data_IF_645564520771
#
_entry.id   IF_645564520771
#
_cell.length_a   1.000
_cell.length_b   1.000
_cell.length_c   1.000
_cell.angle_alpha   90.00
_cell.angle_beta   90.00
_cell.angle_gamma   90.00
#
_symmetry.space_group_name_H-M   'P 1'
#
loop_
_entity.id
_entity.type
_entity.pdbx_description
1 polymer ?
#
# COMPACT_ATOMS: atom_id res chain seq x y z
N UNK A 1 13.25 -6.69 47.57
CA UNK A 1 12.81 -8.15 47.74
C UNK A 1 11.64 -8.73 46.50
N UNK A 2 12.19 -8.56 45.59
CA UNK A 2 12.87 -9.40 44.70
C UNK A 2 12.28 -10.97 44.91
N UNK A 3 11.76 -11.86 44.02
CA UNK A 3 12.40 -12.97 42.66
C UNK A 3 10.85 -13.12 41.81
N UNK A 4 11.29 -12.89 41.14
CA UNK A 4 11.32 -13.57 39.80
C UNK A 4 10.99 -14.95 39.94
N UNK A 5 10.27 -15.31 39.07
CA UNK A 5 10.75 -16.53 38.55
C UNK A 5 10.59 -17.20 37.24
N UNK A 6 12.19 -17.35 36.49
CA UNK A 6 12.25 -17.44 35.22
C UNK A 6 11.92 -19.12 35.02
N UNK A 7 11.65 -19.31 33.93
CA UNK A 7 11.63 -21.03 33.02
C UNK A 7 13.18 -20.69 32.59
N UNK A 8 14.27 -21.30 32.51
CA UNK A 8 15.49 -21.39 31.20
C UNK A 8 15.11 -23.11 31.11
N UNK A 9 15.59 -23.16 29.81
CA UNK A 9 15.70 -24.26 28.71
C UNK A 9 16.93 -24.06 28.07
N UNK A 10 17.88 -25.18 29.09
CA UNK A 10 19.43 -25.21 28.22
C UNK A 10 19.80 -26.30 27.27
N UNK A 11 20.18 -26.19 26.12
CA UNK A 11 20.63 -27.29 25.90
C UNK A 11 22.26 -26.98 25.64
N UNK A 12 22.75 -27.72 25.95
CA UNK A 12 24.73 -27.66 25.85
C UNK A 12 25.02 -28.66 25.09
N UNK A 13 26.27 -28.57 24.20
CA UNK A 13 27.05 -29.00 23.51
C UNK A 13 28.32 -28.98 23.40
N UNK A 14 28.97 -29.81 24.30
CA UNK A 14 30.52 -29.70 24.70
C UNK A 14 31.82 -30.13 23.66
N UNK A 15 32.93 -29.26 23.51
CA UNK A 15 34.25 -30.18 23.05
C UNK A 15 35.33 -29.10 23.41
N UNK A 16 36.14 -30.03 24.43
CA UNK A 16 37.21 -29.55 25.31
C UNK A 16 38.25 -29.77 23.74
N UNK A 17 39.54 -28.86 23.76
CA UNK A 17 41.11 -29.07 23.59
C UNK A 17 41.70 -28.32 24.64
N UNK A 18 42.76 -29.34 24.89
CA UNK A 18 44.30 -29.29 26.06
C UNK A 18 44.96 -28.13 25.00
N UNK A 19 45.79 -27.48 25.39
CA UNK A 19 46.47 -26.71 27.14
C UNK A 19 47.94 -26.56 26.61
N UNK A 20 48.28 -25.46 26.62
CA UNK A 20 50.21 -25.13 27.35
C UNK A 20 50.21 -23.72 27.53
N UNK A 21 51.03 -24.21 28.97
CA UNK A 21 51.29 -22.94 29.99
C UNK A 21 52.21 -21.89 28.72
N UNK A 22 52.57 -20.92 29.12
CA UNK A 22 53.41 -20.00 29.00
C UNK A 22 53.89 -18.45 29.92
N UNK A 23 54.90 -18.77 31.23
CA UNK A 23 54.51 -17.50 31.89
C UNK A 23 55.80 -16.69 30.80
N UNK A 24 55.07 -15.00 31.27
CA UNK A 24 56.04 -13.76 32.10
C UNK A 24 55.37 -12.63 31.68
N UNK A 25 55.82 -11.82 32.76
CA UNK A 25 56.40 -10.56 32.71
C UNK A 25 54.73 -9.23 32.46
N UNK A 26 54.77 -9.03 33.63
CA UNK A 26 54.48 -7.52 34.67
C UNK A 26 54.44 -6.53 33.32
N UNK A 27 52.46 -5.75 33.79
CA UNK A 27 52.42 -4.54 33.20
C UNK A 27 50.95 -4.19 33.34
N UNK A 28 50.59 -3.18 34.44
CA UNK A 28 48.94 -2.96 34.30
C UNK A 28 48.89 -2.04 33.45
N UNK A 29 48.20 -3.16 32.13
CA UNK A 29 47.25 -2.29 30.83
C UNK A 29 45.95 -2.29 31.70
N UNK A 30 46.07 -1.27 32.32
CA UNK A 30 44.20 -0.57 32.41
C UNK A 30 43.63 -0.81 31.00
N UNK A 31 43.18 -1.88 30.60
CA UNK A 31 42.02 -2.44 29.63
C UNK A 31 40.64 -1.82 30.09
N UNK A 32 40.65 -0.83 29.69
CA UNK A 32 39.15 -0.08 29.62
C UNK A 32 38.23 -1.29 28.82
N UNK A 33 37.87 -2.27 29.47
CA UNK A 33 36.67 -3.19 29.24
C UNK A 33 35.42 -2.38 28.80
N UNK A 34 35.12 -1.56 27.71
CA UNK A 34 34.02 -1.45 27.19
C UNK A 34 33.52 -2.18 27.13
N UNK A 35 32.65 -3.20 27.88
CA UNK A 35 31.88 -4.54 27.22
C UNK A 35 30.59 -3.67 27.31
N UNK A 36 30.63 -3.31 25.98
CA UNK A 36 29.63 -2.39 24.81
C UNK A 36 28.91 -3.63 25.06
N UNK A 37 28.43 -4.31 26.05
CA UNK A 37 26.60 -4.66 26.51
C UNK A 37 26.03 -4.05 25.30
N UNK A 38 25.94 -4.70 23.77
CA UNK A 38 24.67 -4.35 23.21
C UNK A 38 23.14 -4.88 23.69
N UNK A 39 23.20 -4.22 24.38
CA UNK A 39 21.86 -5.17 25.17
C UNK A 39 20.77 -5.11 23.88
N UNK A 40 19.65 -5.40 24.14
CA UNK A 40 18.60 -5.82 22.25
C UNK A 40 18.13 -4.36 22.23
N UNK A 41 18.72 -3.87 20.90
CA UNK A 41 17.85 -2.80 20.15
C UNK A 41 16.43 -2.82 20.60
N UNK A 42 15.85 -1.33 21.34
CA UNK A 42 14.88 -1.68 21.80
C UNK A 42 14.13 -0.57 21.15
N UNK A 43 13.06 -1.36 19.93
CA UNK A 43 12.62 -0.52 18.97
C UNK A 43 11.59 0.83 19.98
N UNK A 44 11.64 1.67 19.58
CA UNK A 44 11.53 2.95 20.01
C UNK A 44 10.26 3.48 19.70
N UNK A 45 8.85 3.33 19.67
CA UNK A 45 7.96 3.88 19.26
C UNK A 45 8.46 5.24 18.90
N UNK A 46 7.72 5.88 17.43
CA UNK A 46 7.63 7.61 17.73
C UNK A 46 6.38 7.96 18.46
N UNK A 47 6.63 9.17 18.75
CA UNK A 47 5.64 9.67 19.58
C UNK A 47 4.74 11.18 18.76
N UNK A 48 3.54 11.21 18.94
CA UNK A 48 3.18 12.71 18.12
C UNK A 48 1.92 12.80 19.57
N UNK A 49 1.69 13.78 19.67
CA UNK A 49 0.97 14.11 20.91
C UNK A 49 -0.50 14.61 20.25
N UNK A 50 -0.44 14.86 18.74
CA UNK A 50 -1.78 15.57 18.27
C UNK A 50 -2.42 14.42 17.37
N UNK A 51 -1.49 14.12 16.57
CA UNK A 51 -1.92 13.01 15.32
C UNK A 51 -0.78 12.18 14.62
N UNK A 52 -1.36 11.08 13.99
CA UNK A 52 -0.03 10.10 13.22
C UNK A 52 -0.49 9.41 12.41
N UNK A 53 0.04 9.41 11.21
CA UNK A 53 -0.20 8.94 9.73
C UNK A 53 1.08 7.95 10.07
N UNK A 54 0.45 6.56 9.61
CA UNK A 54 2.17 5.46 9.23
C UNK A 54 1.67 5.01 8.17
N UNK A 55 2.38 4.84 6.77
CA UNK A 55 2.20 4.19 5.35
C UNK A 55 3.50 3.91 5.27
N UNK A 56 3.28 2.73 4.17
CA UNK A 56 4.73 1.66 3.49
C UNK A 56 5.75 3.25 2.44
N UNK A 57 5.57 4.67 2.74
CA UNK A 57 5.90 5.31 1.87
C UNK A 57 6.22 7.20 3.36
N UNK A 58 7.51 7.38 2.99
CA UNK A 58 7.86 8.48 4.01
C UNK A 58 6.95 9.53 3.75
N UNK A 59 6.87 9.90 2.29
CA UNK A 59 6.23 10.96 1.80
C UNK A 59 4.42 11.08 1.63
N UNK A 60 3.91 9.79 1.61
CA UNK A 60 2.68 9.57 1.70
C UNK A 60 2.21 9.52 2.90
N UNK A 61 3.45 9.24 4.36
CA UNK A 61 3.23 9.78 5.51
C UNK A 61 2.89 11.13 5.85
N UNK A 62 3.70 11.62 4.94
CA UNK A 62 3.81 13.39 5.40
C UNK A 62 2.63 14.29 5.01
N UNK A 63 2.33 13.64 3.75
CA UNK A 63 1.30 13.94 2.81
C UNK A 63 -0.22 13.97 3.85
N UNK A 64 -0.79 13.05 4.28
CA UNK A 64 -1.41 12.98 5.63
C UNK A 64 -1.05 13.50 6.54
N UNK A 65 0.04 13.58 7.67
CA UNK A 65 0.43 14.45 8.79
C UNK A 65 0.13 16.22 8.20
N UNK A 66 0.20 16.13 7.30
CA UNK A 66 -0.01 17.40 6.39
C UNK A 66 -1.31 18.27 6.90
N UNK A 67 -2.12 17.15 6.28
CA UNK A 67 -3.72 17.09 6.15
C UNK A 67 -4.22 17.46 7.42
N UNK A 68 -3.73 16.68 8.32
CA UNK A 68 -4.02 16.79 9.70
C UNK A 68 -3.79 18.10 10.69
N UNK A 69 -2.11 18.20 10.49
CA UNK A 69 -1.40 19.80 10.70
C UNK A 69 -2.36 20.80 10.35
N UNK A 70 -3.16 20.98 8.61
CA UNK A 70 -3.75 21.47 8.55
C UNK A 70 -5.35 21.65 8.90
N UNK A 71 -5.47 21.13 9.97
CA UNK A 71 -7.24 21.00 10.34
C UNK A 71 -7.63 19.74 10.16
N UNK A 72 -7.35 18.71 9.04
CA UNK A 72 -8.30 17.64 8.17
C UNK A 72 -8.67 16.43 9.24
N UNK A 73 -9.70 15.94 8.83
CA UNK A 73 -9.40 14.84 10.17
C UNK A 73 -8.98 13.65 9.85
N UNK A 74 -9.04 12.66 10.16
CA UNK A 74 -8.77 11.20 10.31
C UNK A 74 -8.79 10.29 8.50
N UNK A 75 -9.95 10.57 8.05
CA UNK A 75 -10.37 9.82 6.73
C UNK A 75 -9.57 11.21 5.43
N UNK A 76 -9.68 12.59 6.18
CA UNK A 76 -8.94 13.60 4.90
C UNK A 76 -7.52 13.15 5.28
N UNK A 77 -7.25 12.71 6.20
CA UNK A 77 -5.36 12.60 5.92
C UNK A 77 -5.68 11.07 5.17
N UNK A 78 -6.21 9.75 5.65
CA UNK A 78 -6.08 8.57 4.96
C UNK A 78 -6.57 8.80 3.36
N UNK A 79 -7.17 9.51 3.11
CA UNK A 79 -7.64 9.69 1.58
C UNK A 79 -6.05 10.38 0.69
N UNK A 80 -5.73 11.37 1.55
CA UNK A 80 -4.57 11.98 1.06
C UNK A 80 -3.32 11.07 0.99
N UNK A 81 -3.06 10.68 1.99
CA UNK A 81 -2.05 9.40 2.33
C UNK A 81 -2.59 8.41 0.87
N UNK A 82 -3.56 7.69 0.64
CA UNK A 82 -3.78 6.90 -0.21
C UNK A 82 -3.24 7.08 -1.50
N UNK A 83 -3.80 8.18 -1.80
CA UNK A 83 -3.66 8.85 -3.11
C UNK A 83 -2.25 9.32 -3.08
N UNK A 84 -1.31 9.82 -2.11
CA UNK A 84 -0.35 10.09 -1.99
C UNK A 84 0.72 8.61 -2.48
N UNK A 85 0.06 7.17 -2.11
CA UNK A 85 0.94 5.88 -2.39
C UNK A 85 0.72 5.75 -3.31
N UNK A 86 -0.50 5.74 -4.37
CA UNK A 86 -0.50 5.52 -5.86
C UNK A 86 0.23 6.11 -6.26
N UNK A 87 1.20 7.18 -6.27
CA UNK A 87 2.36 7.75 -6.98
C UNK A 87 3.81 7.14 -6.52
N UNK A 88 3.95 7.14 -4.85
CA UNK A 88 5.12 6.99 -4.44
C UNK A 88 5.32 5.85 -3.96
N UNK A 89 4.22 4.93 -4.32
CA UNK A 89 4.53 3.25 -3.88
C UNK A 89 3.46 2.80 -5.25
N UNK A 90 4.14 2.53 -6.27
CA UNK A 90 3.36 1.85 -7.20
C UNK A 90 3.02 0.65 -7.52
N UNK A 91 4.06 -0.20 -6.00
CA UNK A 91 3.67 -1.47 -6.06
C UNK A 91 2.48 -2.15 -5.12
N UNK A 92 1.58 -1.09 -4.32
CA UNK A 92 0.32 -1.62 -4.00
C UNK A 92 -0.63 -0.52 -4.17
N UNK A 93 0.18 0.89 -3.32
CA UNK A 93 -0.73 1.92 -3.44
C UNK A 93 -1.06 2.21 -5.18
N UNK A 94 -2.73 2.43 -5.13
CA UNK A 94 -3.32 2.45 -6.64
C UNK A 94 -4.33 3.54 -6.38
N UNK A 95 -5.06 3.53 -8.05
CA UNK A 95 -6.17 3.79 -8.61
C UNK A 95 -6.99 3.04 -8.89
N UNK A 96 -6.04 2.27 -9.88
CA UNK A 96 -6.66 1.20 -10.70
C UNK A 96 -6.61 -0.51 -10.07
N UNK A 97 -6.89 -0.23 -8.45
CA UNK A 97 -7.05 -1.76 -7.83
C UNK A 97 -8.23 -1.03 -6.89
N UNK A 98 -8.65 -1.74 -5.80
CA UNK A 98 -9.45 -1.44 -5.23
C UNK A 98 -9.03 -1.96 -3.28
N UNK A 99 -9.71 -1.81 -2.24
CA UNK A 99 -9.49 -2.23 -1.13
C UNK A 99 -10.62 -1.70 -0.10
N UNK A 100 -10.12 -1.63 1.39
CA UNK A 100 -10.91 -1.19 2.16
C UNK A 100 -10.72 -0.16 3.30
N UNK A 101 -11.28 0.24 3.82
CA UNK A 101 -11.49 1.36 4.68
C UNK A 101 -11.69 0.97 6.21
N UNK A 102 -11.60 0.93 7.27
CA UNK A 102 -12.33 0.97 8.65
C UNK A 102 -12.13 1.94 9.11
N UNK A 103 -13.39 2.92 9.65
CA UNK A 103 -13.11 4.12 10.51
C UNK A 103 -13.76 3.77 11.68
N UNK A 104 -13.44 4.14 12.95
CA UNK A 104 -14.03 4.60 14.17
C UNK A 104 -13.94 5.97 14.80
N UNK A 105 -14.98 6.03 14.96
CA UNK A 105 -15.35 7.75 15.32
C UNK A 105 -15.34 7.99 16.96
N UNK A 106 -14.79 9.43 17.49
CA UNK A 106 -14.57 9.74 18.67
C UNK A 106 -15.75 9.23 19.56
N UNK A 107 -16.94 8.77 19.42
CA UNK A 107 -18.19 8.64 19.65
C UNK A 107 -18.42 6.97 20.28
N UNK A 108 -17.09 6.39 19.80
CA UNK A 108 -17.41 5.18 20.03
C UNK A 108 -17.80 3.99 18.52
N UNK A 109 -18.47 4.91 18.09
CA UNK A 109 -19.18 4.04 16.65
C UNK A 109 -18.57 3.73 15.82
N UNK A 110 -18.52 2.69 14.65
CA UNK A 110 -17.91 2.43 13.47
C UNK A 110 -18.09 1.75 12.56
N UNK A 111 -17.78 1.96 11.20
CA UNK A 111 -18.25 2.03 10.22
C UNK A 111 -17.54 1.49 8.99
N UNK A 112 -17.28 0.79 7.85
CA UNK A 112 -16.54 -0.10 6.86
C UNK A 112 -16.73 0.82 5.44
N UNK A 113 -15.88 1.19 4.76
CA UNK A 113 -16.21 1.66 3.37
C UNK A 113 -15.55 0.00 2.31
N UNK A 114 -15.94 -0.47 1.91
CA UNK A 114 -15.89 -1.63 0.87
C UNK A 114 -15.50 -0.95 -0.36
N UNK A 115 -14.36 -0.87 -1.06
CA UNK A 115 -14.41 -0.73 -2.38
C UNK A 115 -13.01 -1.43 -3.41
N UNK A 116 -13.62 -2.78 -2.53
CA UNK A 116 -12.70 -3.90 -3.94
C UNK A 116 -12.99 -3.88 -4.88
N UNK A 117 -12.33 -4.60 -5.68
CA UNK A 117 -12.89 -4.62 -7.17
C UNK A 117 -13.82 -4.91 -7.39
N UNK A 118 -14.66 -5.07 -8.64
CA UNK A 118 -15.60 -5.78 -8.87
C UNK A 118 -15.16 -6.65 -10.24
N UNK A 119 -15.85 -7.50 -10.12
CA UNK A 119 -15.81 -8.56 -12.03
C UNK A 119 -16.41 -7.96 -12.39
N UNK A 120 -15.97 -7.46 -13.95
CA UNK A 120 -16.64 -7.13 -15.16
C UNK A 120 -18.34 -8.05 -15.41
N UNK A 121 -18.78 -7.12 -16.32
CA UNK A 121 -20.08 -8.11 -16.26
C UNK A 121 -20.09 -8.94 -17.20
N UNK A 122 -19.05 -9.20 -17.90
CA UNK A 122 -18.58 -10.24 -19.55
C UNK A 122 -17.82 -11.52 -18.44
N UNK A 123 -17.73 -11.19 -17.28
CA UNK A 123 -17.21 -12.60 -16.63
C UNK A 123 -17.75 -13.84 -16.41
N UNK A 124 -17.23 -14.95 -16.45
CA UNK A 124 -17.86 -16.20 -16.28
C UNK A 124 -16.65 -17.30 -15.81
N UNK A 125 -17.58 -18.17 -14.99
CA UNK A 125 -16.32 -18.77 -14.19
C UNK A 125 -15.05 -19.66 -14.96
N UNK A 126 -15.23 -19.25 -16.25
CA UNK A 126 -14.70 -20.48 -17.17
C UNK A 126 -13.39 -19.83 -17.92
N UNK A 127 -13.32 -18.18 -17.61
CA UNK A 127 -12.56 -17.44 -18.37
C UNK A 127 -11.03 -17.49 -17.87
N UNK A 128 -10.81 -18.38 -17.16
CA UNK A 128 -9.67 -18.85 -16.90
C UNK A 128 -8.79 -19.72 -17.43
N UNK A 129 -9.47 -20.81 -18.50
CA UNK A 129 -9.01 -22.35 -18.72
C UNK A 129 -8.43 -21.23 -19.76
N UNK A 130 -7.75 -22.24 -20.21
CA UNK A 130 -7.03 -22.30 -21.81
C UNK A 130 -7.69 -23.66 -22.90
N UNK A 131 -7.27 -23.37 -24.14
CA UNK A 131 -8.39 -24.03 -24.65
C UNK A 131 -7.82 -26.17 -24.41
N UNK A 132 -6.99 -26.44 -23.53
CA UNK A 132 -7.40 -27.77 -23.15
C UNK A 132 -8.91 -27.65 -22.13
N UNK A 133 -9.33 -26.71 -21.57
CA UNK A 133 -10.16 -26.50 -20.62
C UNK A 133 -9.14 -27.02 -19.13
N UNK A 134 -7.95 -26.44 -18.99
CA UNK A 134 -7.37 -26.60 -17.76
C UNK A 134 -6.85 -25.29 -17.38
N UNK A 135 -6.64 -25.01 -15.90
CA UNK A 135 -6.25 -23.83 -15.65
C UNK A 135 -5.09 -22.93 -15.87
N UNK A 136 -5.20 -21.99 -16.60
CA UNK A 136 -3.82 -20.96 -16.72
C UNK A 136 -3.75 -19.73 -16.11
N UNK A 137 -2.78 -20.36 -15.35
CA UNK A 137 -1.86 -19.14 -14.04
C UNK A 137 -1.62 -17.93 -15.17
N UNK A 138 -1.66 -17.90 -16.44
CA UNK A 138 -1.24 -16.98 -17.60
C UNK A 138 -1.96 -15.96 -17.38
N UNK A 139 -3.47 -16.16 -18.20
CA UNK A 139 -4.17 -15.73 -18.52
C UNK A 139 -5.01 -14.89 -16.79
N UNK A 140 -5.13 -15.59 -16.06
CA UNK A 140 -5.14 -15.32 -14.39
C UNK A 140 -4.32 -14.17 -13.60
N UNK A 141 -2.94 -14.29 -14.15
CA UNK A 141 -2.16 -13.31 -13.31
C UNK A 141 -1.51 -12.69 -14.52
N UNK A 142 -1.31 -12.50 -15.46
CA UNK A 142 -0.32 -12.08 -16.87
C UNK A 142 -1.28 -11.53 -17.89
N UNK A 143 -2.77 -11.24 -17.74
CA UNK A 143 -3.67 -10.86 -18.92
C UNK A 143 -4.57 -9.59 -18.22
N UNK A 144 -4.71 -8.93 -19.50
CA UNK A 144 -6.25 -7.77 -19.23
C UNK A 144 -7.42 -8.64 -19.06
N UNK A 145 -7.72 -10.04 -18.42
CA UNK A 145 -9.01 -10.00 -17.98
C UNK A 145 -8.30 -10.55 -16.34
N UNK A 146 -7.62 -10.25 -15.93
CA UNK A 146 -7.35 -10.63 -14.61
C UNK A 146 -7.35 -9.19 -13.98
N UNK A 147 -7.96 -8.33 -14.68
CA UNK A 147 -8.09 -6.83 -13.88
C UNK A 147 -9.97 -6.81 -13.77
N UNK A 148 -10.04 -6.50 -12.28
CA UNK A 148 -11.40 -6.24 -11.98
C UNK A 148 -11.71 -4.68 -11.98
N UNK A 149 -13.05 -4.42 -11.87
CA UNK A 149 -13.53 -2.77 -12.49
C UNK A 149 -12.77 -2.34 -11.04
N UNK A 150 -11.88 -1.15 -11.30
CA UNK A 150 -11.36 -0.38 -9.81
C UNK A 150 -12.40 0.12 -8.83
N UNK A 151 -11.82 0.35 -8.47
CA UNK A 151 -12.29 0.41 -6.16
C UNK A 151 -12.29 1.38 -6.39
N UNK A 152 -10.58 1.97 -5.51
CA UNK A 152 -10.18 3.23 -4.81
C UNK A 152 -10.55 4.17 -4.83
N UNK A 153 -10.94 5.22 -6.23
CA UNK A 153 -11.42 6.64 -6.50
C UNK A 153 -12.89 6.66 -5.98
N UNK A 154 -13.62 5.18 -6.21
CA UNK A 154 -14.86 5.04 -6.15
C UNK A 154 -15.01 5.59 -4.04
N UNK A 155 -14.17 4.40 -3.55
CA UNK A 155 -14.07 4.60 -1.78
C UNK A 155 -13.90 5.85 -1.68
N UNK A 156 -13.13 6.13 -2.12
CA UNK A 156 -12.05 7.73 -1.38
C UNK A 156 -13.74 8.82 -1.78
N UNK A 157 -13.87 8.22 -2.66
CA UNK A 157 -14.80 9.85 -2.84
C UNK A 157 -15.97 9.54 -1.81
N UNK A 158 -16.40 8.00 -2.19
CA UNK A 158 -17.51 8.00 -0.79
C UNK A 158 -16.90 8.39 0.83
N UNK A 159 -16.12 8.31 1.06
CA UNK A 159 -15.43 7.92 2.64
C UNK A 159 -15.52 9.53 2.89
N UNK A 160 -15.14 10.41 1.76
CA UNK A 160 -15.52 11.82 1.55
C UNK A 160 -16.46 12.78 1.93
N UNK A 161 -17.62 12.06 1.01
CA UNK A 161 -18.70 12.59 0.90
C UNK A 161 -19.51 12.36 2.59
N UNK A 162 -19.16 11.39 2.83
CA UNK A 162 -20.12 11.32 4.19
C UNK A 162 -18.98 11.27 5.30
N UNK A 163 -17.68 11.54 5.75
CA UNK A 163 -17.04 11.71 6.77
C UNK A 163 -15.70 12.53 6.43
N UNK A 164 -15.18 13.37 5.14
CA UNK A 164 -14.83 14.16 4.78
C UNK A 164 -15.05 15.96 5.47
N UNK A 165 -13.88 16.29 5.66
CA UNK A 165 -13.90 17.66 6.18
C UNK A 165 -13.56 18.80 5.38
N UNK A 166 -12.63 18.29 4.98
CA UNK A 166 -11.79 18.95 3.42
C UNK A 166 -12.47 19.66 2.34
N UNK A 167 -11.50 20.37 2.01
CA UNK A 167 -11.96 20.00 0.13
C UNK A 167 -11.50 19.16 -0.60
N UNK A 168 -12.30 18.23 -1.16
CA UNK A 168 -11.62 17.27 -2.14
C UNK A 168 -10.27 17.89 -3.32
N UNK A 169 -10.61 18.49 -3.75
CA UNK A 169 -9.33 19.12 -4.38
C UNK A 169 -8.06 19.25 -3.51
N UNK A 170 -7.85 19.85 -2.66
CA UNK A 170 -7.06 20.18 -1.44
C UNK A 170 -6.34 18.94 -1.36
N UNK A 171 -6.69 17.55 -0.87
CA UNK A 171 -6.46 16.25 -0.88
C UNK A 171 -5.89 15.83 -1.74
N UNK A 172 -6.26 15.62 -3.22
CA UNK A 172 -5.56 15.05 -4.25
C UNK A 172 -4.55 16.20 -4.76
N UNK A 173 -4.41 17.44 -4.68
CA UNK A 173 -3.62 18.03 -5.12
C UNK A 173 -1.89 17.76 -4.25
N UNK A 174 -1.61 17.05 -3.55
CA UNK A 174 -0.41 16.77 -2.88
C UNK A 174 0.28 15.36 -3.77
N UNK A 175 -1.00 14.71 -4.49
CA UNK A 175 -0.80 13.51 -5.57
C UNK A 175 -0.20 13.76 -6.76
N UNK A 176 -0.92 15.09 -7.19
CA UNK A 176 -0.84 15.34 -8.61
C UNK A 176 0.55 16.64 -8.80
N UNK A 177 0.78 17.09 -7.66
CA UNK A 177 2.39 17.60 -7.80
C UNK A 177 3.57 16.56 -7.58
N UNK A 178 3.39 15.74 -6.53
CA UNK A 178 4.05 14.28 -6.69
C UNK A 178 4.62 13.32 -8.46
N UNK A 179 3.19 13.63 -8.64
CA UNK A 179 3.28 12.73 -10.10
C UNK A 179 4.01 13.78 -11.27
N UNK A 180 3.37 14.80 -11.04
CA UNK A 180 3.98 15.85 -11.99
C UNK A 180 5.19 16.57 -11.91
N UNK A 181 6.01 16.33 -10.55
CA UNK A 181 6.94 17.42 -10.54
C UNK A 181 8.12 16.09 -10.30
N UNK A 182 7.24 14.93 -9.80
CA UNK A 182 8.42 13.67 -9.58
C UNK A 182 8.72 13.33 -7.96
N UNK A 183 9.51 12.56 -8.20
CA UNK A 183 10.11 12.03 -6.63
C UNK A 183 11.13 11.37 -6.69
N UNK A 184 12.43 12.15 -5.57
CA UNK A 184 13.40 10.63 -5.89
C UNK A 184 13.07 9.50 -5.35
N UNK A 185 13.57 8.29 -5.90
CA UNK A 185 13.31 7.08 -6.05
C UNK A 185 14.53 6.48 -5.19
N UNK A 186 13.58 5.69 -4.03
CA UNK A 186 14.82 4.48 -2.67
C UNK A 186 15.52 3.83 -3.62
N UNK A 187 16.30 2.96 -2.99
CA UNK A 187 16.48 2.05 -3.29
C UNK A 187 15.51 0.75 -3.60
N UNK A 188 15.17 0.79 -2.74
CA UNK A 188 13.79 -0.32 -2.64
C UNK A 188 13.04 -0.25 -3.77
N UNK A 189 12.45 0.84 -4.07
CA UNK A 189 11.82 1.20 -5.63
C UNK A 189 12.38 1.11 -6.34
N UNK A 190 13.70 1.82 -6.77
CA UNK A 190 14.56 1.25 -7.96
C UNK A 190 14.29 -0.35 -8.13
N UNK A 191 15.18 -1.38 -7.12
CA UNK A 191 15.02 -2.62 -7.52
C UNK A 191 13.95 -3.05 -7.48
N UNK A 192 12.32 -2.70 -7.12
CA UNK A 192 11.27 -2.98 -7.67
C UNK A 192 10.82 -2.69 -9.08
N UNK A 193 11.28 -1.16 -9.54
CA UNK A 193 10.79 -1.04 -10.70
C UNK A 193 11.33 -2.14 -11.97
N UNK A 194 12.95 -2.39 -11.53
CA UNK A 194 14.00 -3.18 -12.68
C UNK A 194 13.41 -4.46 -12.62
N UNK A 195 13.15 -5.02 -11.31
CA UNK A 195 12.28 -6.29 -11.32
C UNK A 195 10.80 -5.97 -12.36
N UNK A 196 9.79 -5.47 -12.06
CA UNK A 196 8.76 -5.41 -13.19
C UNK A 196 9.47 -4.88 -14.41
N UNK A 197 10.07 -4.44 -14.76
CA UNK A 197 10.31 -3.98 -16.46
C UNK A 197 11.18 -5.27 -17.35
N UNK A 198 12.26 -5.98 -16.30
CA UNK A 198 12.26 -7.05 -16.59
C UNK A 198 11.50 -8.28 -16.61
N UNK A 199 10.37 -8.10 -15.63
CA UNK A 199 9.51 -9.40 -15.46
C UNK A 199 8.77 -9.15 -16.42
N UNK A 200 7.54 -9.28 -15.20
CA UNK A 200 6.43 -9.77 -16.35
C UNK A 200 5.56 -7.97 -16.91
N UNK A 201 6.12 -7.22 -16.10
CA UNK A 201 6.10 -5.42 -17.22
C UNK A 201 6.77 -5.34 -18.45
N UNK A 202 7.38 -6.11 -18.85
CA UNK A 202 7.86 -6.21 -20.28
C UNK A 202 7.13 -6.33 -21.07
N UNK A 203 6.53 -7.00 -21.18
CA UNK A 203 5.27 -7.44 -21.86
C UNK A 203 4.09 -6.50 -22.05
N UNK A 204 4.23 -5.20 -21.40
CA UNK A 204 3.01 -4.25 -21.13
C UNK A 204 3.92 -2.52 -21.61
N UNK A 205 3.74 -2.29 -23.04
CA UNK A 205 4.07 -0.97 -23.33
C UNK A 205 3.99 0.39 -22.35
N UNK A 206 2.77 0.35 -21.95
CA UNK A 206 2.37 1.73 -20.89
C UNK A 206 3.24 0.92 -19.90
N UNK A 207 3.62 -0.10 -19.17
CA UNK A 207 4.28 -0.05 -18.24
C UNK A 207 5.58 0.29 -18.70
N UNK A 208 6.42 -0.08 -19.51
CA UNK A 208 8.52 0.45 -19.97
C UNK A 208 8.02 1.74 -20.48
N UNK A 209 7.00 2.37 -20.70
CA UNK A 209 6.94 3.94 -21.02
C UNK A 209 6.74 4.50 -19.38
N UNK A 210 5.82 4.19 -18.25
CA UNK A 210 5.98 4.84 -17.21
C UNK A 210 6.51 4.16 -15.94
N UNK A 211 7.84 3.47 -16.20
CA UNK A 211 8.69 3.02 -15.01
C UNK A 211 9.77 2.59 -15.33
N UNK A 212 10.21 3.23 -16.65
CA UNK A 212 11.66 2.65 -16.99
C UNK A 212 12.20 4.19 -17.92
N UNK A 213 13.64 4.76 -18.14
CA UNK A 213 14.16 5.57 -18.78
C UNK A 213 14.10 5.29 -20.40
N UNK A 214 13.61 5.03 -21.59
CA UNK A 214 13.49 4.67 -22.76
C UNK A 214 14.28 3.13 -22.65
N UNK A 215 13.34 2.26 -21.73
CA UNK A 215 13.05 1.07 -21.60
C UNK A 215 14.46 0.28 -20.86
N UNK A 216 14.95 1.59 -20.06
CA UNK A 216 16.36 1.30 -19.03
C UNK A 216 15.74 1.10 -17.76
N UNK A 217 15.95 0.46 -16.56
CA UNK A 217 15.82 0.78 -15.06
C UNK A 217 15.76 1.99 -14.82
N UNK A 218 15.46 2.60 -13.58
CA UNK A 218 15.70 3.89 -13.20
C UNK A 218 16.73 3.26 -11.97
N UNK A 219 17.79 4.46 -11.58
CA UNK A 219 18.84 4.02 -10.43
C UNK A 219 17.92 4.47 -9.55
N UNK A 220 18.54 4.40 -7.58
CA UNK A 220 18.14 4.98 -6.60
C UNK A 220 18.90 6.49 -6.50
N UNK A 221 18.37 7.58 -6.30
CA UNK A 221 18.30 9.09 -5.97
C UNK A 221 17.91 9.71 -7.73
N UNK A 222 17.13 8.87 -8.70
CA UNK A 222 16.95 9.50 -9.54
C UNK A 222 15.81 9.68 -9.74
N UNK A 223 14.63 10.97 -10.01
CA UNK A 223 13.90 11.12 -10.06
C UNK A 223 12.35 10.53 -11.13
N UNK A 224 11.71 9.60 -10.43
CA UNK A 224 10.10 9.39 -11.24
C UNK A 224 9.46 9.89 -11.10
N UNK A 225 9.28 10.40 -12.68
CA UNK A 225 7.96 12.03 -12.78
C UNK A 225 6.89 10.77 -13.52
N UNK A 226 5.50 10.82 -13.22
CA UNK A 226 4.59 10.13 -13.95
C UNK A 226 3.28 11.13 -13.96
N UNK A 227 3.60 12.00 -15.38
CA UNK A 227 3.16 12.95 -15.91
C UNK A 227 1.09 12.36 -16.50
N UNK A 228 1.63 10.92 -16.90
CA UNK A 228 0.20 10.27 -17.13
C UNK A 228 -0.62 10.22 -15.88
N UNK A 229 0.03 9.82 -15.25
CA UNK A 229 -1.23 9.83 -13.95
C UNK A 229 -1.27 10.99 -12.87
N UNK A 230 -0.47 12.16 -13.29
CA UNK A 230 -0.49 13.18 -12.86
C UNK A 230 -2.15 13.94 -13.75
N UNK A 231 -2.06 13.72 -14.89
CA UNK A 231 -3.29 14.23 -15.53
C UNK A 231 -4.46 13.63 -15.20
N UNK A 232 -4.20 12.04 -14.61
CA UNK A 232 -5.28 11.63 -14.30
C UNK A 232 -5.71 12.13 -12.98
N UNK A 233 -5.01 12.28 -12.33
CA UNK A 233 -5.19 12.53 -10.59
C UNK A 233 -5.41 14.05 -11.04
N UNK A 234 -5.78 15.33 -11.57
CA UNK A 234 -6.20 16.46 -12.05
C UNK A 234 -7.30 16.33 -12.36
N UNK A 235 -8.09 15.55 -13.36
CA UNK A 235 -9.39 15.02 -13.55
C UNK A 235 -9.92 14.31 -12.57
N UNK A 236 -9.19 14.01 -11.50
CA UNK A 236 -9.83 13.38 -9.99
C UNK A 236 -10.46 14.82 -9.47
N UNK A 237 -9.44 15.35 -8.64
CA UNK A 237 -9.41 16.60 -8.38
C UNK A 237 -10.86 17.31 -8.89
N UNK A 238 -10.66 17.58 -9.79
CA UNK A 238 -11.72 18.45 -10.93
C UNK A 238 -13.00 17.89 -10.65
N UNK A 239 -13.37 16.54 -10.96
CA UNK A 239 -14.71 15.80 -10.92
C UNK A 239 -14.71 14.61 -10.36
N UNK A 240 -14.14 15.04 -9.27
CA UNK A 240 -14.34 13.50 -7.93
C UNK A 240 -14.18 12.29 -8.51
N UNK A 241 -15.49 11.45 -8.27
CA UNK A 241 -15.39 10.23 -8.55
C UNK A 241 -15.44 9.82 -10.60
N UNK A 242 -15.95 10.75 -11.29
CA UNK A 242 -16.35 10.89 -12.40
C UNK A 242 -15.23 11.02 -13.36
N UNK A 243 -14.42 11.78 -12.55
CA UNK A 243 -12.57 11.83 -13.01
C UNK A 243 -11.94 10.81 -13.72
N UNK A 244 -12.73 9.95 -12.79
CA UNK A 244 -11.99 8.23 -13.27
C UNK A 244 -13.24 7.33 -13.48
N UNK A 245 -14.44 7.24 -13.31
CA UNK A 245 -15.30 6.40 -13.99
C UNK A 245 -16.10 7.09 -15.36
N UNK A 246 -15.88 8.25 -15.36
CA UNK A 246 -16.17 8.76 -16.88
C UNK A 246 -15.34 9.56 -17.80
N UNK A 247 -15.92 10.13 -18.48
CA UNK A 247 -14.92 11.20 -19.75
C UNK A 247 -13.53 10.52 -19.81
N UNK A 248 -12.83 10.97 -20.04
CA UNK A 248 -11.24 10.92 -20.95
C UNK A 248 -10.91 9.37 -20.26
N UNK A 249 -10.70 9.83 -18.89
CA UNK A 249 -9.46 8.42 -17.76
C UNK A 249 -10.96 6.79 -18.65
N UNK A 250 -12.03 7.16 -18.18
CA UNK A 250 -12.60 5.70 -18.64
C UNK A 250 -12.22 5.39 -20.19
N UNK A 251 -12.61 6.32 -20.88
CA UNK A 251 -12.19 6.12 -22.14
C UNK A 251 -10.85 5.51 -22.84
N UNK A 252 -9.55 5.51 -22.20
CA UNK A 252 -8.42 5.36 -21.73
C UNK A 252 -8.57 4.21 -21.23
N UNK A 253 -9.16 3.80 -20.43
CA UNK A 253 -8.63 2.85 -19.53
C UNK A 253 -9.64 1.86 -20.08
N UNK A 254 -10.80 1.64 -20.83
CA UNK A 254 -11.46 0.65 -22.05
C UNK A 254 -11.07 0.50 -23.04
N UNK A 255 -10.13 1.34 -23.90
CA UNK A 255 -9.14 1.37 -24.66
C UNK A 255 -7.63 0.60 -25.07
N UNK A 256 -7.13 0.93 -23.87
CA UNK A 256 -6.16 -0.69 -23.25
C UNK A 256 -6.98 -1.87 -23.30
N UNK A 257 -7.98 -1.78 -22.27
CA UNK A 257 -8.98 -3.04 -22.43
C UNK A 257 -8.63 -3.71 -23.64
N UNK A 258 -9.50 -2.98 -24.60
CA UNK A 258 -9.61 -3.75 -26.00
C UNK A 258 -8.69 -4.18 -26.43
N UNK A 259 -7.32 -2.94 -26.14
CA UNK A 259 -6.08 -3.41 -26.69
C UNK A 259 -5.63 -4.45 -26.56
N UNK A 260 -5.60 -4.88 -25.19
CA UNK A 260 -5.02 -6.15 -24.05
C UNK A 260 -6.00 -7.32 -24.34
N UNK A 261 -7.62 -6.93 -25.18
CA UNK A 261 -8.47 -8.40 -24.81
C UNK A 261 -8.90 -8.71 -23.45
N UNK A 262 -8.88 -7.19 -22.58
CA UNK A 262 -9.82 -7.57 -21.51
C UNK A 262 -11.23 -7.41 -21.31
N UNK A 263 -11.85 -7.13 -20.50
CA UNK A 263 -13.48 -7.03 -20.47
C UNK A 263 -13.91 -5.99 -19.90
N UNK A 264 -13.09 -4.98 -19.03
CA UNK A 264 -13.57 -4.01 -18.93
C UNK A 264 -14.57 -3.12 -19.57
N UNK A 265 -16.02 -2.71 -19.81
CA UNK A 265 -16.49 -2.02 -20.55
C UNK A 265 -16.56 -0.30 -19.71
N UNK A 266 -17.33 0.75 -20.86
CA UNK A 266 -17.72 2.07 -20.28
C UNK A 266 -19.13 1.71 -18.85
N UNK A 267 -19.83 0.75 -19.72
CA UNK A 267 -20.75 0.21 -18.70
C UNK A 267 -20.30 -0.13 -16.69
N UNK A 268 -19.57 -1.15 -17.12
CA UNK A 268 -18.57 -1.28 -16.38
C UNK A 268 -18.63 -0.23 -14.81
N UNK A 269 -17.75 0.11 -15.78
CA UNK A 269 -17.08 1.78 -14.75
C UNK A 269 -18.05 2.35 -14.31
N UNK A 270 -19.25 2.73 -15.31
CA UNK A 270 -20.11 3.35 -14.84
C UNK A 270 -21.35 3.17 -13.59
N UNK A 271 -20.80 1.57 -13.44
CA UNK A 271 -22.23 0.96 -12.39
C UNK A 271 -21.20 0.63 -10.85
N UNK A 272 -20.04 0.59 -11.51
CA UNK A 272 -19.11 0.87 -10.18
C UNK A 272 -19.50 1.95 -9.34
N UNK A 273 -19.80 1.04 -7.91
CA UNK A 273 -19.98 1.68 -6.45
C UNK A 273 -19.40 1.25 -5.73
N UNK A 274 -18.68 2.10 -4.76
CA UNK A 274 -18.05 1.52 -3.51
C UNK A 274 -19.42 1.09 -1.91
N UNK A 275 -19.25 0.33 -1.43
CA UNK A 275 -20.14 0.44 -0.56
C UNK A 275 -19.87 0.43 1.28
N UNK A 276 -20.38 1.35 1.74
CA UNK A 276 -20.50 0.76 3.38
C UNK A 276 -20.79 -0.18 3.66
N UNK A 277 -20.53 -0.64 4.68
CA UNK A 277 -20.86 -2.26 5.37
C UNK A 277 -20.27 -1.75 7.05
N UNK A 278 -21.47 -2.12 7.72
CA UNK A 278 -21.27 -2.67 9.43
C UNK A 278 -20.05 -3.50 9.37
N UNK A 279 -18.81 -3.08 10.23
CA UNK A 279 -17.90 -3.94 10.22
C UNK A 279 -18.01 -5.05 11.33
N UNK A 280 -17.39 -6.01 11.29
CA UNK A 280 -17.00 -7.41 11.63
C UNK A 280 -16.61 -6.26 13.27
N UNK A 281 -17.42 -7.10 14.38
CA UNK A 281 -16.91 -6.76 15.74
C UNK A 281 -16.80 -8.13 16.50
N UNK A 282 -15.84 -7.80 17.47
CA UNK A 282 -15.95 -9.49 18.61
C UNK A 282 -14.74 -8.76 19.74
N UNK A 283 -15.43 -9.69 20.33
CA UNK A 283 -13.82 -9.28 21.70
C UNK A 283 -13.16 -10.26 22.52
N UNK A 284 -11.73 -9.83 22.44
CA UNK A 284 -10.65 -10.70 23.16
C UNK A 284 -9.97 -10.18 24.27
N UNK A 285 -10.17 -10.74 25.49
CA UNK A 285 -9.44 -10.27 26.37
C UNK A 285 -9.99 -9.05 27.02
N UNK A 286 -11.10 -8.08 27.22
CA UNK A 286 -11.50 -7.45 27.52
C UNK A 286 -11.16 -6.04 26.19
N UNK A 287 -10.66 -6.69 25.09
CA UNK A 287 -10.48 -5.44 23.78
C UNK A 287 -11.81 -5.95 23.29
N UNK A 288 -12.00 -4.69 22.09
CA UNK A 288 -12.82 -4.78 21.00
C UNK A 288 -12.02 -5.17 20.02
N UNK A 289 -12.21 -6.19 19.45
CA UNK A 289 -11.73 -6.17 17.79
C UNK A 289 -12.59 -5.69 16.80
N UNK A 290 -12.05 -4.81 15.85
CA UNK A 290 -12.98 -4.35 14.89
C UNK A 290 -12.29 -4.11 13.45
N UNK A 291 -12.97 -4.79 12.58
CA UNK A 291 -12.53 -5.13 11.75
C UNK A 291 -12.96 -5.25 9.99
N UNK A 292 -12.68 -5.43 9.29
CA UNK A 292 -14.03 -5.50 7.71
C UNK A 292 -14.29 -6.57 7.52
N UNK A 293 -16.01 -6.35 7.10
CA UNK A 293 -16.79 -7.30 7.06
C UNK A 293 -16.27 -8.18 5.38
N UNK A 294 -17.01 -9.20 5.35
CA UNK A 294 -17.01 -9.69 3.77
C UNK A 294 -17.16 -8.63 2.71
N UNK A 295 -16.86 -8.46 1.66
CA UNK A 295 -15.80 -9.16 1.39
C UNK A 295 -14.37 -10.15 1.66
N UNK A 296 -13.89 -9.20 2.85
CA UNK A 296 -12.81 -9.33 3.42
C UNK A 296 -13.34 -10.72 4.01
N UNK A 297 -12.55 -11.90 3.99
CA UNK A 297 -12.25 -12.89 4.84
C UNK A 297 -11.48 -12.67 6.26
N UNK A 298 -10.85 -11.74 6.01
CA UNK A 298 -9.64 -11.49 7.65
C UNK A 298 -10.33 -11.09 9.00
N UNK A 299 -11.29 -10.45 8.68
CA UNK A 299 -12.60 -9.98 9.85
C UNK A 299 -12.84 -11.55 10.84
N UNK A 300 -13.23 -12.39 9.99
CA UNK A 300 -13.74 -13.41 10.50
C UNK A 300 -12.86 -14.60 11.08
N UNK A 301 -11.46 -14.15 10.31
CA UNK A 301 -10.56 -15.04 10.38
C UNK A 301 -9.86 -14.70 12.32
N UNK A 302 -9.88 -13.97 12.88
CA UNK A 302 -9.61 -13.08 13.53
C UNK A 302 -10.46 -13.24 14.97
#
# INVERSE_FOLDING_TARGET
>A
MINHRHFLAFFTLCSLWLGTTVLSSTGPVSTLGASATVGPDTIQPVRAPNGMVVSASTRASQVGSDVLAAGGNAVDAAIATGLALAVTHPSAGNIGGGGFMVIRFPDGTSTAVDFREKAPLASHPEMWLDDSGEYSRTTHHNSYLAVGVPGTVAGFWKAHQLYGDQDWERLVKPAVTLARDGFEITERLAGGLERLIEGRGSSFPGTIQSFSKDGYPYSSGEMLVQTDLGRTLERIAADGRDGFYAGETARLLVAEMERGGGIITLEDLARYQARERTPIHGTYNGYDIISMAPPSSGGIAI
#
